data_IF_338263794290
#
_entry.id   IF_338263794290
#
_cell.length_a   1.000
_cell.length_b   1.000
_cell.length_c   1.000
_cell.angle_alpha   90.00
_cell.angle_beta   90.00
_cell.angle_gamma   90.00
#
_symmetry.space_group_name_H-M   'P 1'
#
loop_
_entity.id
_entity.type
_entity.pdbx_description
1 polymer ?
#
# COMPACT_ATOMS: atom_id res chain seq x y z
N UNK A 1 -11.64 1.68 -6.22
CA UNK A 1 -10.54 2.05 -6.98
C UNK A 1 -9.49 0.95 -6.66
N UNK A 2 -8.64 0.38 -7.56
CA UNK A 2 -7.42 -0.63 -7.47
C UNK A 2 -6.46 -0.30 -6.69
N UNK A 3 -6.25 -0.75 -5.76
CA UNK A 3 -5.08 -0.25 -4.12
C UNK A 3 -3.77 0.08 -5.06
N UNK A 4 -2.98 0.79 -4.57
CA UNK A 4 -2.25 1.25 -5.49
C UNK A 4 -0.43 0.49 -4.38
N UNK A 5 0.69 0.92 -4.69
CA UNK A 5 1.82 0.06 -4.28
C UNK A 5 1.81 0.86 -3.12
N UNK A 6 1.35 2.27 -2.11
CA UNK A 6 1.66 2.72 -1.11
C UNK A 6 -0.08 1.97 -0.19
N UNK A 7 -0.79 1.38 -0.75
CA UNK A 7 -1.75 0.76 0.21
C UNK A 7 -1.46 -0.51 0.35
N UNK A 8 -1.03 -0.95 -0.88
CA UNK A 8 -0.38 -3.00 -0.23
C UNK A 8 0.84 -2.61 0.30
N UNK A 9 1.38 -2.06 0.65
CA UNK A 9 2.46 -1.56 1.59
C UNK A 9 2.30 -1.59 2.93
N UNK A 10 1.27 -0.74 2.93
CA UNK A 10 0.56 -0.31 4.19
C UNK A 10 -0.15 -1.09 5.05
N UNK A 11 -0.92 -2.03 4.00
CA UNK A 11 -1.50 -3.34 4.54
C UNK A 11 -0.89 -3.90 4.78
N UNK A 12 0.15 -4.72 4.22
CA UNK A 12 1.40 -5.48 4.96
C UNK A 12 2.30 -5.19 6.07
N UNK A 13 2.67 -3.49 6.27
CA UNK A 13 3.22 -3.51 7.60
C UNK A 13 2.70 -3.14 8.46
N UNK A 14 1.25 -2.24 8.60
CA UNK A 14 0.21 -1.53 9.56
C UNK A 14 0.48 -2.55 11.35
N UNK A 15 -0.29 -3.81 10.29
CA UNK A 15 -0.51 -4.81 11.42
C UNK A 15 0.69 -5.35 11.94
N UNK A 16 2.04 -5.28 11.77
CA UNK A 16 3.05 -5.70 11.86
C UNK A 16 3.59 -4.41 13.09
N UNK A 17 3.85 -2.89 12.50
CA UNK A 17 3.72 -1.62 13.21
C UNK A 17 2.87 -1.97 14.60
N UNK A 18 1.91 -2.21 14.39
CA UNK A 18 1.04 -2.59 15.92
C UNK A 18 1.30 -3.52 16.77
N UNK A 19 1.60 -4.64 16.21
CA UNK A 19 1.95 -5.60 17.26
C UNK A 19 2.96 -5.29 18.10
N UNK A 20 4.18 -4.39 16.88
CA UNK A 20 5.15 -4.08 17.76
C UNK A 20 5.07 -3.17 19.41
N UNK A 21 4.24 -2.28 18.62
CA UNK A 21 4.23 -0.92 19.17
C UNK A 21 2.38 -0.94 19.00
N UNK A 22 1.58 -1.55 20.19
CA UNK A 22 0.56 -1.74 20.35
C UNK A 22 -0.33 -0.33 21.00
N UNK A 23 0.57 0.30 21.73
CA UNK A 23 0.21 1.52 22.39
C UNK A 23 -0.20 2.54 21.51
N UNK A 24 0.41 2.72 19.88
CA UNK A 24 0.64 3.69 18.92
C UNK A 24 -0.85 3.87 18.49
N UNK A 25 -1.90 4.89 18.48
CA UNK A 25 -2.57 5.19 17.74
C UNK A 25 -2.67 5.08 16.32
N UNK A 26 -3.94 4.78 15.64
CA UNK A 26 -3.49 4.24 13.86
C UNK A 26 -3.38 5.73 13.38
N UNK A 27 -3.02 6.49 13.78
CA UNK A 27 -2.53 7.98 13.61
C UNK A 27 -1.16 7.84 13.13
N UNK A 28 -0.97 8.07 14.52
CA UNK A 28 0.80 7.86 14.12
C UNK A 28 1.34 6.47 13.49
N UNK A 29 0.77 5.35 13.44
CA UNK A 29 1.22 3.83 12.58
C UNK A 29 0.85 4.78 11.38
N UNK A 30 -0.34 5.63 11.26
CA UNK A 30 -0.06 6.00 9.51
C UNK A 30 1.35 6.76 9.18
N UNK A 31 1.76 7.67 9.80
CA UNK A 31 2.59 8.68 9.76
C UNK A 31 4.12 8.27 9.93
N UNK A 32 3.86 6.78 10.96
CA UNK A 32 5.41 6.02 10.70
C UNK A 32 5.40 5.25 9.55
N UNK A 33 4.47 4.73 8.72
CA UNK A 33 4.03 3.55 7.61
C UNK A 33 4.53 4.88 6.34
N UNK A 34 4.06 5.93 6.24
CA UNK A 34 4.23 6.86 5.90
C UNK A 34 5.90 7.61 5.41
N UNK A 35 6.79 7.79 6.80
CA UNK A 35 8.17 7.63 6.54
C UNK A 35 8.85 6.63 6.17
N UNK A 36 8.22 5.19 6.86
CA UNK A 36 8.97 3.78 6.04
C UNK A 36 9.10 3.92 5.07
N UNK A 37 7.60 4.16 4.09
CA UNK A 37 7.69 4.03 2.44
C UNK A 37 8.47 5.07 1.96
N UNK A 38 8.64 6.08 2.33
CA UNK A 38 9.97 7.37 1.92
C UNK A 38 10.95 6.77 2.26
N UNK A 39 11.51 6.15 3.18
CA UNK A 39 12.75 5.60 2.76
C UNK A 39 12.90 4.39 2.94
N UNK A 40 12.43 4.04 2.14
CA UNK A 40 12.26 2.77 1.51
C UNK A 40 13.03 2.26 0.34
N UNK A 41 14.01 0.87 0.40
CA UNK A 41 14.47 1.04 -0.64
C UNK A 41 13.57 0.86 -2.03
N UNK A 42 14.61 1.54 -3.19
CA UNK A 42 14.10 1.53 -4.27
C UNK A 42 13.61 0.40 -4.71
N UNK A 43 13.80 -0.95 -4.64
CA UNK A 43 13.50 -1.93 -5.18
C UNK A 43 12.70 -2.64 -4.83
N UNK A 44 12.10 -2.31 -3.29
CA UNK A 44 10.87 -2.86 -2.64
C UNK A 44 9.57 -2.02 -2.87
N UNK A 45 9.93 -0.75 -3.33
CA UNK A 45 9.13 0.28 -4.15
C UNK A 45 8.56 -0.07 -5.31
N UNK A 46 9.57 -0.92 -6.27
CA UNK A 46 9.32 -1.26 -7.35
C UNK A 46 8.44 -2.52 -7.15
N UNK A 47 9.04 -3.24 -6.72
CA UNK A 47 7.97 -4.68 -6.61
C UNK A 47 6.31 -4.29 -5.96
N UNK A 48 6.26 -3.35 -5.04
CA UNK A 48 5.31 -2.83 -4.86
C UNK A 48 4.18 -2.26 -5.96
N UNK A 49 4.72 -1.51 -6.95
CA UNK A 49 4.49 -0.61 -7.75
C UNK A 49 4.17 -1.87 -8.86
N UNK A 50 4.86 -2.81 -8.96
CA UNK A 50 4.51 -4.01 -10.31
C UNK A 50 3.25 -4.62 -9.76
N UNK A 51 3.08 -4.95 -8.15
CA UNK A 51 2.08 -5.92 -7.84
C UNK A 51 0.94 -4.78 -7.78
N UNK A 52 0.87 -3.45 -7.51
CA UNK A 52 -0.27 -2.70 -8.11
C UNK A 52 -0.56 -2.59 -9.09
N UNK A 53 0.00 -2.31 -10.19
CA UNK A 53 -0.13 -2.17 -11.60
C UNK A 53 -1.14 -3.49 -12.39
N UNK A 54 -0.20 -4.92 -11.38
CA UNK A 54 -1.27 -6.03 -11.79
C UNK A 54 -2.17 -6.07 -10.92
N UNK A 55 -2.45 -6.00 -9.92
CA UNK A 55 -3.72 -5.90 -9.49
C UNK A 55 -4.58 -4.66 -10.34
N UNK A 56 -4.39 -3.32 -10.27
CA UNK A 56 -5.11 -2.32 -11.41
C UNK A 56 -5.65 -2.98 -13.30
N UNK A 57 -4.20 -3.44 -13.60
CA UNK A 57 -4.59 -4.14 -15.06
C UNK A 57 -5.85 -5.16 -15.23
N UNK A 58 -5.05 -6.03 -13.97
CA UNK A 58 -6.57 -7.72 -13.83
C UNK A 58 -8.12 -6.75 -13.39
N UNK A 59 -7.97 -5.81 -12.49
CA UNK A 59 -9.29 -5.09 -12.11
C UNK A 59 -10.21 -4.52 -13.32
N UNK A 60 -9.03 -3.76 -14.05
CA UNK A 60 -9.52 -3.08 -15.34
C UNK A 60 -10.24 -4.13 -16.41
N UNK A 61 -9.42 -5.37 -17.02
CA UNK A 61 -9.70 -6.19 -17.77
C UNK A 61 -11.37 -6.51 -16.76
N UNK A 62 -11.49 -7.26 -16.09
CA UNK A 62 -12.71 -8.32 -15.52
C UNK A 62 -13.65 -6.90 -15.12
N UNK A 63 -13.65 -5.43 -14.97
CA UNK A 63 -14.35 -3.96 -15.08
C UNK A 63 -14.52 -3.24 -16.52
N UNK A 64 -15.03 -3.75 -17.64
CA UNK A 64 -14.45 -3.34 -18.56
C UNK A 64 -15.91 -2.42 -18.77
N UNK A 65 -15.37 -0.88 -18.06
CA UNK A 65 -16.55 0.18 -18.08
C UNK A 65 -16.01 1.01 -16.78
N UNK A 66 -15.17 0.57 -16.09
CA UNK A 66 -14.65 0.72 -14.92
C UNK A 66 -13.75 2.39 -15.19
N UNK A 67 -14.97 3.59 -14.90
CA UNK A 67 -14.54 5.10 -14.94
C UNK A 67 -14.41 5.46 -14.05
N UNK A 68 -13.07 6.29 -13.81
CA UNK A 68 -12.83 7.11 -12.28
C UNK A 68 -13.63 8.45 -12.37
N UNK A 69 -14.64 8.66 -11.85
CA UNK A 69 -15.20 9.54 -11.33
C UNK A 69 -14.44 10.50 -10.57
#
# INVERSE_FOLDING_TARGET
RPPNAFILYRSDKAPLVKIERPLLSNNEISVLIGEMWRNEEDEMRRCYSYAANFIKTRFLHDNPGYRYQ
#
